data_IF_218177249584
#
_entry.id   IF_218177249584
#
_cell.length_a   1.000
_cell.length_b   1.000
_cell.length_c   1.000
_cell.angle_alpha   90.00
_cell.angle_beta   90.00
_cell.angle_gamma   90.00
#
_symmetry.space_group_name_H-M   'P 1'
#
loop_
_entity.id
_entity.type
_entity.pdbx_description
1 polymer ?
#
# COMPACT_ATOMS: atom_id res chain seq x y z
N UNK A 1 -17.70 -8.77 27.80
CA UNK A 1 -18.14 -7.40 26.62
C UNK A 1 -17.44 -6.67 26.94
N UNK A 2 -16.31 -7.00 25.71
CA UNK A 2 -15.76 -5.28 24.76
C UNK A 2 -16.84 -4.88 24.52
N UNK A 3 -16.86 -3.24 25.32
CA UNK A 3 -17.40 -1.86 24.55
C UNK A 3 -16.76 -1.96 23.17
N UNK A 4 -17.25 -1.70 22.44
CA UNK A 4 -16.90 -1.19 21.05
C UNK A 4 -16.63 0.16 21.02
N UNK A 5 -14.78 0.25 20.55
CA UNK A 5 -14.32 0.94 20.60
C UNK A 5 -15.24 1.92 19.55
N UNK A 6 -15.60 2.81 19.68
CA UNK A 6 -16.33 3.74 18.73
C UNK A 6 -15.29 4.12 18.07
N UNK A 7 -14.98 4.15 16.69
CA UNK A 7 -14.19 4.84 15.74
C UNK A 7 -13.74 5.98 16.01
N UNK A 8 -12.53 6.45 16.15
CA UNK A 8 -11.77 7.60 16.20
C UNK A 8 -12.72 8.72 15.21
N UNK A 9 -12.91 10.02 15.72
CA UNK A 9 -13.51 11.04 14.56
C UNK A 9 -12.27 11.43 14.09
N UNK A 10 -11.41 11.87 14.29
CA UNK A 10 -9.73 12.09 13.62
C UNK A 10 -8.43 11.29 14.34
N UNK A 11 -8.06 11.91 13.54
CA UNK A 11 -6.54 11.14 13.53
C UNK A 11 -5.20 11.94 13.04
N UNK A 12 -4.79 12.62 14.42
CA UNK A 12 -3.56 13.61 14.51
C UNK A 12 -2.39 12.38 14.40
N UNK A 13 -1.49 12.88 13.56
CA UNK A 13 -0.06 12.10 13.22
C UNK A 13 0.81 13.31 12.44
N UNK A 14 1.98 13.35 13.30
CA UNK A 14 3.06 13.71 12.82
C UNK A 14 4.03 12.70 11.71
N UNK A 15 4.19 13.52 10.23
CA UNK A 15 4.88 13.00 9.11
C UNK A 15 6.17 13.35 9.08
N UNK A 16 6.99 12.05 8.74
CA UNK A 16 8.28 13.01 8.26
C UNK A 16 8.55 13.87 7.04
N UNK A 17 8.76 14.94 6.99
CA UNK A 17 8.63 16.14 5.86
C UNK A 17 9.97 15.96 4.98
N UNK A 18 11.21 15.98 5.87
CA UNK A 18 12.74 16.12 5.34
C UNK A 18 13.13 15.06 5.93
N UNK A 19 14.23 14.56 5.73
CA UNK A 19 15.42 13.64 6.27
C UNK A 19 17.09 14.79 6.52
N UNK A 20 17.64 14.25 7.25
CA UNK A 20 18.96 15.64 7.00
C UNK A 20 19.53 15.15 5.55
N UNK A 21 20.38 16.24 4.99
CA UNK A 21 20.61 16.35 4.15
C UNK A 21 21.40 17.38 3.66
N UNK A 22 22.91 17.51 3.60
CA UNK A 22 24.11 18.49 3.31
C UNK A 22 24.73 17.70 1.69
N UNK A 23 24.73 18.70 1.01
CA UNK A 23 25.19 18.69 -0.02
C UNK A 23 26.48 20.38 -0.17
N UNK A 24 27.57 20.20 0.40
CA UNK A 24 28.41 21.42 0.35
C UNK A 24 28.80 21.68 -1.03
N UNK A 25 28.96 21.47 -2.37
CA UNK A 25 29.21 21.66 -3.48
C UNK A 25 28.18 22.75 -3.90
N UNK A 26 26.89 22.56 -3.26
CA UNK A 26 25.69 23.24 -4.00
C UNK A 26 25.76 24.24 -2.59
N UNK A 27 26.11 24.42 -1.47
CA UNK A 27 25.54 24.79 -0.14
C UNK A 27 24.09 24.53 0.20
N UNK A 28 23.53 22.90 -0.26
CA UNK A 28 22.15 22.80 -0.12
C UNK A 28 22.46 22.05 1.79
N UNK A 29 21.63 22.77 2.51
CA UNK A 29 21.61 22.48 3.79
C UNK A 29 20.04 21.78 4.20
N UNK A 30 19.38 20.60 4.28
CA UNK A 30 18.18 20.58 4.37
C UNK A 30 18.45 19.61 6.22
N UNK A 31 17.46 20.20 6.68
CA UNK A 31 17.06 19.33 8.44
C UNK A 31 16.33 17.91 7.97
N UNK A 32 16.29 17.59 9.50
CA UNK A 32 15.23 16.59 9.89
C UNK A 32 13.95 17.35 10.36
N UNK A 33 12.55 17.34 9.62
CA UNK A 33 11.58 17.82 10.03
C UNK A 33 10.02 16.81 10.20
N UNK A 34 9.46 17.20 10.66
CA UNK A 34 8.14 16.38 10.86
C UNK A 34 6.94 17.67 10.80
N UNK A 35 5.73 17.03 10.58
CA UNK A 35 4.70 17.97 10.32
C UNK A 35 3.66 17.37 10.70
N UNK A 36 3.00 18.29 11.43
CA UNK A 36 1.56 17.50 11.94
C UNK A 36 0.26 17.38 10.62
N UNK A 37 -0.24 16.56 11.01
CA UNK A 37 -1.24 16.30 9.74
C UNK A 37 -2.69 16.25 10.39
N UNK A 38 -3.80 16.34 10.64
CA UNK A 38 -5.27 15.67 10.98
C UNK A 38 -5.92 14.86 9.78
N UNK A 39 -6.33 13.55 10.11
CA UNK A 39 -7.13 13.10 9.07
C UNK A 39 -8.95 13.19 9.94
N UNK A 40 -9.51 13.79 9.17
CA UNK A 40 -11.12 13.68 9.55
C UNK A 40 -11.96 11.95 9.34
N UNK A 41 -11.97 11.53 10.34
CA UNK A 41 -13.00 10.01 9.88
C UNK A 41 -14.14 10.30 10.11
N UNK A 42 -14.83 11.30 9.93
CA UNK A 42 -16.56 11.49 9.64
C UNK A 42 -16.91 10.38 8.49
N UNK A 43 -16.01 9.71 7.52
CA UNK A 43 -15.94 9.19 6.01
C UNK A 43 -16.43 9.78 5.24
N UNK A 44 -15.71 8.93 4.04
CA UNK A 44 -15.51 9.32 2.41
C UNK A 44 -14.43 9.60 2.03
N UNK A 45 -14.16 10.55 0.62
CA UNK A 45 -12.58 10.51 -0.14
C UNK A 45 -12.34 12.07 0.16
N UNK A 46 -11.35 12.23 1.07
CA UNK A 46 -11.17 13.21 1.39
C UNK A 46 -9.48 13.79 1.03
N UNK A 47 -8.99 14.93 0.82
CA UNK A 47 -7.33 15.63 0.83
C UNK A 47 -6.95 16.02 2.01
N UNK A 48 -5.60 15.51 2.19
CA UNK A 48 -4.56 16.25 3.18
C UNK A 48 -3.89 17.37 2.37
N UNK A 49 -3.57 18.65 2.86
CA UNK A 49 -2.33 19.16 2.65
C UNK A 49 -1.46 19.87 3.58
N UNK A 50 -0.44 19.92 3.94
CA UNK A 50 -0.01 20.59 5.12
C UNK A 50 0.16 22.10 4.32
N UNK A 51 0.23 22.94 5.07
CA UNK A 51 1.29 24.31 5.20
C UNK A 51 2.63 24.24 4.77
N UNK A 52 3.41 25.14 3.98
CA UNK A 52 4.60 25.01 3.42
C UNK A 52 5.61 25.28 4.86
N UNK A 53 6.86 24.52 5.19
CA UNK A 53 7.52 25.02 6.19
C UNK A 53 9.05 25.19 5.85
N UNK A 54 10.04 25.68 6.47
CA UNK A 54 11.05 25.95 6.24
C UNK A 54 11.48 24.79 6.50
N UNK A 55 12.50 24.24 6.04
CA UNK A 55 13.12 22.53 5.80
C UNK A 55 14.75 23.06 5.75
N UNK A 56 15.43 23.84 5.38
CA UNK A 56 16.90 23.96 5.00
C UNK A 56 17.12 25.72 4.25
N UNK A 57 18.11 25.49 3.72
CA UNK A 57 18.58 26.43 2.66
C UNK A 57 19.37 25.94 1.43
N UNK A 58 19.33 26.23 0.24
CA UNK A 58 20.21 26.56 -1.07
C UNK A 58 20.86 27.72 -1.40
N UNK A 59 22.15 27.74 -1.05
CA UNK A 59 22.95 28.92 -1.66
C UNK A 59 22.08 30.44 -1.16
N UNK A 60 21.89 29.66 0.27
CA UNK A 60 21.54 30.68 1.52
C UNK A 60 19.86 31.41 1.18
N UNK A 61 19.37 30.59 0.20
CA UNK A 61 17.58 30.58 -0.10
C UNK A 61 16.94 30.02 0.77
N UNK A 62 15.95 30.37 1.48
CA UNK A 62 14.97 29.34 1.86
C UNK A 62 14.50 27.92 1.56
N UNK A 63 14.79 26.53 1.69
CA UNK A 63 13.94 25.53 0.98
C UNK A 63 12.80 25.55 1.55
N UNK A 64 11.55 25.50 1.27
CA UNK A 64 10.33 24.59 2.21
C UNK A 64 10.01 23.69 1.39
N UNK A 65 9.15 23.17 2.23
CA UNK A 65 8.56 21.69 2.06
C UNK A 65 6.82 21.32 2.54
N UNK A 66 6.16 20.66 1.77
CA UNK A 66 4.66 20.50 2.30
C UNK A 66 4.15 19.15 1.93
N UNK A 67 3.49 18.55 2.45
CA UNK A 67 2.62 17.10 2.46
C UNK A 67 1.60 17.06 1.68
N UNK A 68 1.36 16.70 0.87
CA UNK A 68 -0.29 16.18 0.40
C UNK A 68 -0.41 14.77 0.02
N UNK A 69 -2.00 14.09 0.19
CA UNK A 69 -2.20 13.08 0.03
C UNK A 69 -3.66 12.82 0.00
N UNK A 70 -4.23 12.05 -0.47
CA UNK A 70 -5.75 11.77 -0.89
C UNK A 70 -5.75 9.77 0.07
N UNK A 71 -6.82 10.47 0.68
CA UNK A 71 -7.16 9.04 1.52
C UNK A 71 -9.16 9.35 1.61
N UNK A 72 -9.47 7.54 1.66
CA UNK A 72 -10.46 7.67 2.06
C UNK A 72 -11.01 6.66 3.76
N UNK A 73 -12.31 7.05 4.22
CA UNK A 73 -12.65 6.69 5.34
C UNK A 73 -13.58 5.80 5.07
N UNK A 74 -14.19 4.41 5.28
CA UNK A 74 -15.28 3.74 5.60
C UNK A 74 -15.53 3.69 6.66
N UNK A 75 -16.52 4.48 7.57
CA UNK A 75 -17.40 4.66 8.64
C UNK A 75 -17.80 2.71 9.00
N UNK A 76 -18.42 1.81 8.21
CA UNK A 76 -19.04 0.85 8.37
C UNK A 76 -18.25 -0.11 8.46
N UNK A 77 -16.94 -0.59 7.99
CA UNK A 77 -16.11 -1.07 7.90
C UNK A 77 -14.79 -1.16 8.55
N UNK A 78 -14.55 0.17 9.44
CA UNK A 78 -13.53 1.10 9.63
C UNK A 78 -12.06 0.65 9.76
N UNK A 79 -12.22 0.91 7.83
CA UNK A 79 -11.12 0.71 7.19
C UNK A 79 -10.62 2.17 6.68
N UNK A 80 -9.44 2.70 6.48
CA UNK A 80 -8.72 4.12 6.10
C UNK A 80 -8.19 3.55 4.83
N UNK A 81 -8.35 3.83 3.52
CA UNK A 81 -7.82 3.90 2.55
C UNK A 81 -6.72 4.62 2.09
N UNK A 82 -5.66 4.52 1.74
CA UNK A 82 -4.55 5.30 0.86
C UNK A 82 -3.88 4.90 -0.05
N UNK A 83 -3.37 5.87 -0.48
CA UNK A 83 -2.29 5.42 -1.83
C UNK A 83 -1.11 4.82 -1.45
N UNK A 84 -0.48 4.19 -1.40
CA UNK A 84 0.29 3.28 -1.10
C UNK A 84 1.82 3.66 -1.79
N UNK A 85 2.90 2.84 -1.32
CA UNK A 85 4.10 3.70 -2.23
C UNK A 85 4.44 2.76 -3.45
N UNK A 86 3.92 1.82 -4.09
CA UNK A 86 3.93 1.27 -5.29
C UNK A 86 2.87 1.43 -6.07
N UNK A 87 1.97 2.45 -5.79
CA UNK A 87 0.56 3.44 -6.63
C UNK A 87 1.32 4.15 -7.58
N UNK A 88 0.98 4.02 -8.86
CA UNK A 88 1.37 5.22 -9.64
C UNK A 88 0.15 6.22 -9.94
N UNK A 89 -1.03 6.25 -9.52
CA UNK A 89 -1.65 7.05 -9.63
C UNK A 89 -1.24 8.18 -8.81
N UNK A 90 -2.44 10.03 -9.21
CA UNK A 90 -2.04 11.03 -8.99
C UNK A 90 -1.78 11.44 -7.58
N UNK A 91 -2.99 10.52 -7.01
CA UNK A 91 -3.02 10.64 -5.48
C UNK A 91 -2.46 10.19 -4.21
N UNK A 92 -1.25 9.37 -5.08
CA UNK A 92 -0.09 9.19 -4.04
C UNK A 92 0.43 10.54 -3.05
N UNK A 93 0.83 9.48 -2.40
CA UNK A 93 1.57 10.83 -0.98
C UNK A 93 2.74 12.01 -1.91
N UNK A 94 2.76 12.73 -1.70
CA UNK A 94 3.54 14.02 -2.66
C UNK A 94 4.39 14.44 -1.37
N UNK A 95 5.69 14.88 -1.45
CA UNK A 95 6.41 15.65 -0.98
C UNK A 95 7.03 16.69 -2.04
N UNK A 96 6.42 17.96 -1.33
CA UNK A 96 6.62 19.02 -2.74
C UNK A 96 8.02 20.27 -1.85
N UNK A 97 8.70 20.29 -2.79
CA UNK A 97 10.01 21.12 -1.98
C UNK A 97 10.03 22.33 -3.25
N UNK A 98 10.52 23.48 -2.78
CA UNK A 98 10.45 24.62 -3.68
C UNK A 98 11.14 25.47 -2.60
N UNK A 99 12.41 26.70 -3.53
CA UNK A 99 12.69 27.99 -2.94
C UNK A 99 11.42 29.08 -2.73
N UNK A 100 11.85 29.69 -1.29
CA UNK A 100 10.82 30.65 -0.82
C UNK A 100 11.32 31.90 -1.88
N UNK A 101 10.69 32.36 -2.55
CA UNK A 101 10.91 33.38 -3.31
C UNK A 101 10.56 34.57 -2.57
N UNK A 102 11.59 35.48 -2.62
CA UNK A 102 11.70 36.87 -1.98
C UNK A 102 10.29 37.79 -2.38
N UNK A 103 9.10 38.40 -2.15
CA UNK A 103 7.71 38.65 -1.53
C UNK A 103 6.89 38.79 -3.50
N UNK A 104 7.39 38.55 -4.68
CA UNK A 104 6.39 38.77 -5.82
C UNK A 104 6.63 36.96 -6.75
N UNK A 105 5.63 36.57 -7.27
CA UNK A 105 5.22 36.20 -8.26
C UNK A 105 5.77 34.73 -8.14
N UNK A 106 5.68 33.26 -8.57
CA UNK A 106 4.16 33.02 -9.38
C UNK A 106 4.00 31.38 -9.34
N UNK A 107 2.70 31.59 -9.66
CA UNK A 107 2.13 29.97 -9.02
C UNK A 107 2.80 28.77 -10.26
N UNK A 108 4.06 29.14 -10.92
CA UNK A 108 4.77 28.23 -12.02
C UNK A 108 6.08 27.74 -11.88
N UNK A 109 6.25 27.87 -10.56
CA UNK A 109 7.60 27.79 -10.11
C UNK A 109 7.30 26.66 -8.74
N UNK A 110 6.71 26.01 -8.66
CA UNK A 110 6.89 24.86 -7.68
C UNK A 110 7.09 23.44 -8.29
N UNK A 111 7.91 23.02 -7.13
CA UNK A 111 8.50 21.51 -8.00
C UNK A 111 7.25 20.25 -6.71
N UNK A 112 6.64 19.80 -7.92
CA UNK A 112 6.04 18.52 -7.41
C UNK A 112 6.77 17.62 -7.32
N UNK A 113 7.40 16.62 -5.92
CA UNK A 113 7.48 15.67 -6.13
C UNK A 113 6.45 14.42 -5.72
N UNK A 114 6.38 13.32 -6.56
CA UNK A 114 5.32 12.29 -6.36
C UNK A 114 6.53 10.93 -6.09
N UNK A 115 6.26 9.87 -5.50
CA UNK A 115 6.87 8.77 -5.96
C UNK A 115 7.20 8.33 -7.16
N UNK A 116 7.03 8.47 -8.07
CA UNK A 116 7.01 8.37 -9.30
C UNK A 116 7.42 10.14 -9.85
N UNK A 117 8.53 10.49 -10.81
CA UNK A 117 8.99 10.90 -11.41
C UNK A 117 7.98 11.62 -12.43
N UNK A 118 7.76 13.16 -12.49
CA UNK A 118 7.77 14.17 -13.44
C UNK A 118 7.21 15.50 -13.21
N UNK A 119 7.66 16.45 -14.07
CA UNK A 119 8.18 17.90 -14.03
C UNK A 119 8.01 18.84 -13.62
N UNK A 120 8.82 19.83 -14.19
CA UNK A 120 9.20 21.07 -13.42
C UNK A 120 8.82 22.62 -14.03
N UNK A 121 7.85 23.19 -13.63
CA UNK A 121 7.56 24.67 -14.18
C UNK A 121 9.13 25.39 -14.01
N UNK A 122 9.41 26.26 -14.90
CA UNK A 122 10.56 27.18 -15.02
C UNK A 122 10.18 28.35 -15.06
N UNK A 123 10.57 29.29 -14.28
CA UNK A 123 10.72 30.66 -14.96
C UNK A 123 12.07 31.80 -14.01
N UNK A 124 13.20 31.32 -13.33
CA UNK A 124 13.95 32.08 -12.67
C UNK A 124 15.33 31.13 -12.99
N UNK A 125 16.43 31.52 -13.01
CA UNK A 125 17.70 31.33 -13.21
C UNK A 125 18.04 30.28 -11.58
N UNK A 126 17.82 30.74 -10.93
CA UNK A 126 17.90 29.98 -9.37
C UNK A 126 17.06 28.66 -9.64
N UNK A 127 15.44 29.11 -9.76
CA UNK A 127 15.08 27.92 -9.93
C UNK A 127 15.19 26.75 -10.71
N UNK A 128 16.28 27.01 -11.85
CA UNK A 128 16.52 26.24 -12.74
C UNK A 128 17.18 25.38 -12.71
N UNK A 129 18.81 26.15 -11.65
CA UNK A 129 19.83 25.21 -10.87
C UNK A 129 19.11 24.36 -9.59
N UNK A 130 17.83 24.98 -9.06
CA UNK A 130 17.21 23.89 -7.82
C UNK A 130 16.64 23.03 -8.93
N UNK A 131 16.07 23.05 -9.83
CA UNK A 131 14.89 22.07 -10.53
C UNK A 131 16.17 20.97 -11.56
N UNK A 132 16.99 21.56 -11.86
CA UNK A 132 18.09 20.65 -12.47
C UNK A 132 18.62 19.63 -11.25
N UNK A 133 19.15 20.19 -10.26
CA UNK A 133 19.85 19.67 -9.47
C UNK A 133 18.88 18.56 -8.69
N UNK A 134 17.64 18.70 -8.39
CA UNK A 134 16.93 17.71 -7.59
C UNK A 134 16.19 16.48 -8.95
N UNK A 135 16.53 17.30 -10.14
CA UNK A 135 16.36 16.32 -11.08
C UNK A 135 17.33 15.36 -11.29
N UNK A 136 18.92 15.54 -11.09
CA UNK A 136 20.09 15.07 -11.40
C UNK A 136 20.80 14.05 -10.57
N UNK A 137 20.53 15.03 -9.29
CA UNK A 137 20.61 14.75 -7.82
C UNK A 137 20.46 13.11 -7.39
N UNK A 138 20.63 12.03 -7.95
CA UNK A 138 19.95 10.82 -7.52
C UNK A 138 19.82 10.30 -5.73
N UNK A 139 20.81 10.40 -5.36
CA UNK A 139 21.23 10.79 -3.63
C UNK A 139 19.68 11.30 -2.99
N UNK A 140 20.05 12.84 -3.57
CA UNK A 140 18.77 13.50 -2.72
C UNK A 140 17.34 13.13 -2.74
N UNK A 141 17.29 12.57 -4.37
CA UNK A 141 15.84 12.31 -4.87
C UNK A 141 15.46 10.87 -3.79
N UNK A 142 16.77 9.80 -4.14
CA UNK A 142 16.14 8.99 -2.87
C UNK A 142 15.66 9.02 -1.43
N UNK A 143 16.84 10.13 -0.79
CA UNK A 143 16.15 10.24 0.41
C UNK A 143 14.49 10.88 0.13
N UNK A 144 14.56 11.45 -0.45
CA UNK A 144 12.80 12.02 -0.68
C UNK A 144 11.88 10.77 -0.85
N UNK A 145 11.81 9.82 -1.61
CA UNK A 145 11.39 8.39 -1.71
C UNK A 145 11.56 8.23 -0.37
N UNK A 146 12.72 7.66 0.19
CA UNK A 146 12.77 7.08 1.37
C UNK A 146 11.50 7.61 2.54
N UNK A 147 11.63 9.16 2.57
CA UNK A 147 10.40 9.90 3.08
C UNK A 147 9.40 9.56 3.26
N UNK A 148 9.23 9.70 1.40
CA UNK A 148 7.33 9.52 1.37
C UNK A 148 7.28 8.01 1.55
N UNK A 149 8.09 7.18 2.00
CA UNK A 149 7.81 6.11 2.27
C UNK A 149 7.65 5.65 3.62
N UNK A 150 8.33 6.39 4.27
CA UNK A 150 8.49 6.23 5.64
C UNK A 150 7.04 7.28 6.14
N UNK A 151 6.85 8.14 5.04
CA UNK A 151 5.21 8.94 5.77
C UNK A 151 3.91 7.97 5.89
N UNK A 152 4.30 7.08 4.90
CA UNK A 152 3.11 5.63 4.53
C UNK A 152 3.08 5.26 5.74
N UNK A 153 4.19 4.14 6.19
CA UNK A 153 4.29 3.31 7.34
C UNK A 153 3.93 4.26 8.69
N UNK A 154 4.18 5.57 8.27
CA UNK A 154 3.89 6.16 10.19
C UNK A 154 2.30 6.27 10.17
N UNK A 155 2.03 6.74 9.17
CA UNK A 155 0.10 7.00 8.85
C UNK A 155 -0.51 5.32 9.23
N UNK A 156 -0.03 4.51 8.39
CA UNK A 156 -0.64 3.06 8.71
C UNK A 156 -0.54 2.95 10.15
N UNK A 157 0.85 3.22 11.25
CA UNK A 157 1.11 2.66 12.08
C UNK A 157 0.44 2.86 13.14
N UNK A 158 -0.09 4.76 13.15
CA UNK A 158 -0.66 5.76 13.79
C UNK A 158 -2.32 5.11 13.48
N UNK A 159 -2.71 5.20 12.78
CA UNK A 159 -3.99 4.66 12.52
C UNK A 159 -4.36 3.34 12.90
N UNK A 160 -3.83 2.33 12.65
CA UNK A 160 -3.60 1.14 13.81
C UNK A 160 -3.83 1.57 15.51
N UNK A 161 -2.78 1.79 15.68
CA UNK A 161 -2.39 2.68 17.28
C UNK A 161 -3.97 3.31 17.60
N UNK A 162 -4.26 4.11 16.91
CA UNK A 162 -5.32 4.54 17.17
C UNK A 162 -6.80 4.27 17.24
N UNK A 163 -6.81 2.82 16.96
CA UNK A 163 -7.75 1.84 16.71
C UNK A 163 -8.41 1.81 16.02
N UNK A 164 -8.26 2.42 14.26
CA UNK A 164 -9.07 1.76 13.17
C UNK A 164 -8.74 1.08 12.90
N UNK A 165 -9.78 0.01 12.85
CA UNK A 165 -9.96 -2.07 12.23
C UNK A 165 -9.13 -2.00 11.37
N UNK A 166 -8.95 -1.36 10.08
CA UNK A 166 -7.82 -1.32 9.03
C UNK A 166 -7.19 -0.77 8.30
N UNK A 167 -6.11 -0.60 7.74
CA UNK A 167 -5.69 0.22 6.34
C UNK A 167 -5.40 -0.17 5.14
N UNK A 168 -6.02 0.13 4.12
CA UNK A 168 -5.53 0.01 2.78
C UNK A 168 -4.99 0.76 2.12
N UNK A 169 -3.58 0.19 1.50
CA UNK A 169 -2.52 0.46 1.11
C UNK A 169 -2.91 0.70 -0.80
N UNK A 170 -3.55 1.31 -1.00
CA UNK A 170 -3.66 1.15 -2.92
C UNK A 170 -2.18 0.70 -3.99
N UNK A 171 -2.21 -0.19 -4.39
CA UNK A 171 -1.04 -0.38 -4.85
C UNK A 171 -1.13 -1.45 -6.57
N UNK A 172 -0.08 -0.84 -6.98
CA UNK A 172 0.33 -1.42 -8.81
C UNK A 172 -0.11 -2.98 -8.69
N UNK A 173 -1.15 -3.13 -9.45
CA UNK A 173 -1.38 -5.12 -9.53
C UNK A 173 -0.18 -5.71 -10.55
N UNK A 174 0.10 -6.91 -10.35
CA UNK A 174 1.11 -7.84 -10.67
C UNK A 174 1.09 -7.42 -12.34
N UNK A 175 2.60 -7.33 -12.97
CA UNK A 175 2.36 -7.53 -14.51
C UNK A 175 2.41 -8.85 -14.71
N UNK A 176 1.34 -8.68 -16.05
CA UNK A 176 1.30 -9.65 -17.28
C UNK A 176 2.61 -9.77 -18.40
N UNK A 177 2.81 -10.96 -18.66
CA UNK A 177 3.91 -11.10 -19.33
C UNK A 177 3.65 -12.42 -20.08
N UNK A 178 4.52 -11.96 -21.30
CA UNK A 178 4.28 -13.58 -22.45
C UNK A 178 4.66 -15.14 -21.44
N UNK A 179 5.93 -14.90 -20.91
CA UNK A 179 6.46 -16.06 -19.90
C UNK A 179 5.16 -16.50 -18.62
N UNK A 180 4.35 -15.29 -18.57
CA UNK A 180 3.58 -15.55 -17.52
C UNK A 180 2.05 -15.84 -17.47
N UNK A 181 1.65 -15.71 -18.53
CA UNK A 181 0.31 -15.52 -19.61
C UNK A 181 -0.23 -16.36 -19.13
N UNK A 182 0.03 -17.96 -19.57
CA UNK A 182 -0.65 -19.34 -19.57
C UNK A 182 -1.01 -19.76 -18.09
N UNK A 183 -0.36 -18.93 -17.23
CA UNK A 183 -0.45 -19.02 -16.00
C UNK A 183 -1.86 -18.18 -15.36
N UNK A 184 -1.61 -16.97 -15.50
CA UNK A 184 -2.99 -16.08 -15.91
C UNK A 184 -4.25 -16.40 -16.43
N UNK A 185 -3.87 -17.30 -17.39
CA UNK A 185 -4.86 -17.77 -18.20
C UNK A 185 -5.83 -18.98 -16.97
N UNK A 186 -4.69 -20.19 -16.68
CA UNK A 186 -5.17 -20.58 -15.30
C UNK A 186 -5.72 -20.05 -14.10
N UNK A 187 -5.59 -18.81 -13.93
CA UNK A 187 -6.20 -17.86 -12.80
C UNK A 187 -7.23 -17.66 -13.47
N UNK A 188 -7.85 -17.49 -14.51
CA UNK A 188 -9.35 -17.00 -14.76
C UNK A 188 -9.81 -18.34 -15.50
N UNK A 189 -9.20 -19.28 -15.38
CA UNK A 189 -10.10 -20.59 -16.07
C UNK A 189 -10.25 -20.53 -17.49
N UNK A 190 -9.07 -19.96 -17.70
CA UNK A 190 -9.42 -19.97 -19.45
C UNK A 190 -8.77 -20.53 -19.82
N UNK A 191 -8.71 -21.37 -21.22
CA UNK A 191 -8.17 -22.71 -22.09
C UNK A 191 -6.58 -22.11 -22.69
N UNK A 192 -5.97 -23.15 -21.80
CA UNK A 192 -4.72 -23.03 -22.67
C UNK A 192 -4.22 -23.94 -23.51
N UNK A 193 -4.33 -22.48 -24.78
CA UNK A 193 -3.98 -23.21 -26.38
C UNK A 193 -2.57 -23.87 -26.65
N UNK A 194 -2.45 -25.07 -26.95
CA UNK A 194 -1.74 -25.80 -27.40
C UNK A 194 -0.19 -25.08 -28.65
N UNK A 195 -1.04 -24.54 -29.48
CA UNK A 195 -0.29 -23.70 -30.66
C UNK A 195 -0.05 -22.68 -29.86
N UNK A 196 0.86 -22.51 -30.48
CA UNK A 196 1.31 -20.75 -30.77
C UNK A 196 0.06 -19.55 -31.33
N UNK A 197 -0.75 -18.92 -30.36
CA UNK A 197 -1.96 -18.44 -30.86
C UNK A 197 -1.21 -16.76 -31.28
N UNK A 198 -1.81 -16.21 -32.46
CA UNK A 198 -0.85 -14.88 -33.30
C UNK A 198 -1.35 -13.92 -32.43
N UNK A 199 -1.89 -14.11 -31.60
CA UNK A 199 -2.17 -13.04 -30.32
C UNK A 199 -2.11 -12.85 -28.96
N UNK A 200 -1.13 -13.66 -28.67
CA UNK A 200 -0.76 -13.86 -27.33
C UNK A 200 -0.65 -11.99 -27.04
N UNK A 201 -0.20 -11.22 -27.33
CA UNK A 201 0.16 -10.00 -26.74
C UNK A 201 -0.85 -9.09 -26.52
N UNK A 202 -2.44 -9.77 -27.20
CA UNK A 202 -3.70 -9.25 -26.86
C UNK A 202 -4.12 -9.74 -25.91
N UNK A 203 -4.00 -11.09 -25.37
CA UNK A 203 -3.99 -11.85 -24.44
C UNK A 203 -3.17 -11.49 -23.05
N UNK A 204 -2.26 -10.95 -23.07
CA UNK A 204 -1.69 -10.51 -22.16
C UNK A 204 -2.21 -8.64 -21.70
N UNK A 205 -2.43 -8.05 -22.93
CA UNK A 205 -3.35 -6.76 -22.44
C UNK A 205 -4.28 -7.01 -21.47
N UNK A 206 -5.46 -8.27 -22.19
CA UNK A 206 -6.76 -8.29 -21.41
C UNK A 206 -6.68 -9.19 -20.25
N UNK A 207 -5.75 -9.79 -19.71
CA UNK A 207 -5.19 -10.40 -18.88
C UNK A 207 -4.70 -9.23 -17.85
N UNK A 208 -3.91 -8.61 -17.88
CA UNK A 208 -3.33 -7.39 -17.22
C UNK A 208 -4.48 -6.38 -16.69
N UNK A 209 -5.76 -5.95 -17.55
CA UNK A 209 -7.13 -5.27 -17.19
C UNK A 209 -7.54 -5.86 -16.50
N UNK A 210 -7.89 -7.29 -16.31
CA UNK A 210 -8.45 -8.23 -15.55
C UNK A 210 -7.94 -8.05 -13.78
N UNK A 211 -6.60 -8.44 -14.27
CA UNK A 211 -5.63 -7.98 -12.89
C UNK A 211 -5.98 -6.70 -12.31
N UNK A 212 -6.00 -5.81 -12.57
CA UNK A 212 -5.79 -4.51 -12.76
C UNK A 212 -7.31 -3.92 -11.81
N UNK A 213 -8.05 -4.76 -12.15
CA UNK A 213 -9.92 -5.11 -11.88
C UNK A 213 -9.85 -5.49 -10.58
N UNK A 214 -9.29 -6.81 -10.54
CA UNK A 214 -9.34 -7.66 -9.34
C UNK A 214 -7.76 -6.80 -8.00
N UNK A 215 -7.01 -6.84 -8.53
CA UNK A 215 -6.16 -6.16 -7.35
C UNK A 215 -6.18 -4.95 -6.83
N UNK A 216 -6.14 -4.78 -5.15
CA UNK A 216 -7.14 -3.73 -4.95
C UNK A 216 -5.29 -2.82 -4.21
N UNK A 217 -4.44 -3.86 -3.41
CA UNK A 217 -3.30 -3.02 -2.80
C UNK A 217 -2.87 -4.35 -1.86
N UNK A 218 -2.49 -3.62 -0.68
CA UNK A 218 -2.11 -4.32 0.32
C UNK A 218 -2.57 -3.77 1.79
N UNK A 219 -3.19 -4.74 2.75
CA UNK A 219 -4.33 -3.90 3.74
C UNK A 219 -3.20 -4.25 5.30
N UNK A 220 -3.00 -3.50 6.07
CA UNK A 220 -3.28 -3.96 7.75
C UNK A 220 -3.97 -4.13 8.77
N UNK A 221 -4.01 -4.73 9.13
CA UNK A 221 -5.46 -5.24 9.96
C UNK A 221 -4.44 -4.73 11.33
N UNK A 222 -5.92 -4.65 12.27
CA UNK A 222 -5.32 -4.26 13.64
C UNK A 222 -5.63 -5.61 14.61
N UNK A 223 -4.39 -5.25 15.00
CA UNK A 223 -4.02 -6.83 16.25
C UNK A 223 -5.47 -7.32 17.11
N UNK A 224 -5.58 -8.57 16.96
CA UNK A 224 -6.83 -9.60 17.28
C UNK A 224 -7.85 -9.27 16.36
N UNK A 225 -7.55 -8.90 15.10
CA UNK A 225 -9.17 -8.73 14.37
C UNK A 225 -9.13 -10.56 13.62
N UNK A 226 -10.64 -10.80 14.01
CA UNK A 226 -10.82 -12.22 14.13
C UNK A 226 -11.37 -12.06 12.28
N UNK A 227 -10.46 -13.41 11.47
CA UNK A 227 -11.09 -13.81 10.31
C UNK A 227 -11.33 -15.17 9.90
N UNK A 228 -11.86 -15.71 8.80
CA UNK A 228 -12.31 -17.02 8.49
C UNK A 228 -12.02 -16.89 7.43
N UNK A 229 -11.99 -18.57 6.60
CA UNK A 229 -11.58 -18.81 5.32
C UNK A 229 -12.67 -18.75 4.47
N UNK A 230 -12.59 -18.12 3.39
CA UNK A 230 -13.58 -18.39 2.25
C UNK A 230 -13.43 -20.04 1.92
N UNK A 231 -14.52 -20.51 1.96
CA UNK A 231 -15.08 -21.75 1.05
C UNK A 231 -15.28 -21.67 -0.42
N UNK A 232 -14.70 -22.75 -0.82
CA UNK A 232 -14.16 -23.03 -2.06
C UNK A 232 -13.47 -22.97 -3.24
N UNK A 233 -12.21 -21.34 -2.19
CA UNK A 233 -11.39 -20.86 -2.86
C UNK A 233 -9.64 -21.56 -3.00
N UNK A 234 -9.91 -22.78 -2.76
CA UNK A 234 -9.18 -23.87 -2.87
C UNK A 234 -8.21 -24.33 -4.40
N UNK A 235 -9.10 -23.91 -5.05
CA UNK A 235 -8.88 -24.06 -6.87
C UNK A 235 -8.46 -22.69 -7.43
N UNK A 236 -8.79 -21.57 -6.66
CA UNK A 236 -8.43 -20.48 -6.74
C UNK A 236 -7.05 -20.05 -7.50
N UNK A 237 -6.84 -20.09 -8.32
CA UNK A 237 -5.51 -20.21 -9.65
C UNK A 237 -4.91 -18.90 -8.80
N UNK A 238 -3.29 -19.29 -9.26
CA UNK A 238 -2.65 -18.46 -8.45
C UNK A 238 -2.09 -17.45 -9.55
N UNK A 239 -1.72 -16.12 -8.79
CA UNK A 239 -0.91 -15.06 -9.45
C UNK A 239 0.30 -15.28 -9.85
N UNK A 240 0.38 -15.07 -11.41
CA UNK A 240 1.47 -15.78 -12.27
C UNK A 240 3.14 -14.52 -11.57
N UNK A 241 3.97 -14.84 -11.34
CA UNK A 241 5.50 -14.16 -10.81
C UNK A 241 5.28 -14.42 -9.68
N UNK A 242 4.45 -15.66 -8.97
CA UNK A 242 4.26 -16.19 -7.82
C UNK A 242 4.03 -17.73 -7.99
N UNK A 243 4.34 -18.57 -7.53
CA UNK A 243 3.90 -20.33 -7.04
C UNK A 243 3.30 -20.72 -6.46
N UNK A 244 2.79 -19.52 -5.67
CA UNK A 244 1.25 -19.83 -4.57
C UNK A 244 0.83 -18.42 -4.41
N UNK A 245 -0.25 -18.49 -3.91
CA UNK A 245 -1.00 -17.08 -2.71
C UNK A 245 0.41 -16.54 -1.43
N UNK A 246 1.04 -17.66 -0.83
CA UNK A 246 1.48 -17.20 0.00
C UNK A 246 2.98 -16.86 -0.62
N UNK A 247 3.50 -17.21 -1.62
CA UNK A 247 4.29 -16.14 -2.74
C UNK A 247 4.29 -14.93 -2.81
N UNK A 248 3.39 -14.67 -3.53
CA UNK A 248 2.39 -13.12 -3.59
C UNK A 248 2.12 -12.31 -2.36
N UNK A 249 2.06 -12.94 -1.16
CA UNK A 249 1.99 -12.25 0.18
C UNK A 249 3.47 -11.99 0.36
N UNK A 250 4.38 -12.88 -0.17
CA UNK A 250 5.80 -13.15 0.47
C UNK A 250 6.27 -11.64 -0.15
N UNK A 251 6.08 -11.60 -1.58
CA UNK A 251 6.66 -10.29 -2.06
C UNK A 251 5.68 -8.70 -2.15
N UNK A 252 4.52 -8.61 -1.85
CA UNK A 252 3.31 -7.58 -1.65
C UNK A 252 4.17 -6.89 -0.14
N UNK A 253 3.85 -7.87 0.64
CA UNK A 253 4.14 -7.55 2.18
C UNK A 253 5.27 -7.67 2.81
N UNK A 254 6.08 -8.84 2.34
CA UNK A 254 7.12 -9.28 3.65
C UNK A 254 8.63 -9.51 2.41
N UNK A 255 8.76 -8.27 1.66
CA UNK A 255 10.15 -8.60 0.86
C UNK A 255 10.30 -9.69 0.40
N UNK A 256 9.44 -10.65 -0.36
CA UNK A 256 9.74 -11.50 -0.94
C UNK A 256 10.42 -12.52 -0.16
N UNK A 257 10.04 -12.21 1.29
CA UNK A 257 10.46 -13.64 2.86
C UNK A 257 9.47 -13.95 3.15
N UNK A 258 9.65 -15.22 2.98
CA UNK A 258 8.53 -16.43 4.19
C UNK A 258 8.17 -16.01 4.48
N UNK A 259 6.70 -16.30 5.49
CA UNK A 259 6.30 -15.54 6.79
C UNK A 259 7.31 -16.72 8.19
N UNK A 260 7.20 -16.09 9.06
CA UNK A 260 8.18 -16.86 10.16
C UNK A 260 6.73 -17.47 10.91
N UNK A 261 5.65 -17.37 10.80
CA UNK A 261 4.13 -17.94 11.98
C UNK A 261 3.73 -17.59 10.99
N UNK A 262 2.78 -18.35 11.12
CA UNK A 262 1.10 -18.04 10.34
C UNK A 262 0.57 -17.01 11.40
N UNK A 263 -0.31 -16.26 10.59
CA UNK A 263 -1.43 -15.31 11.44
C UNK A 263 -1.72 -15.26 12.14
N UNK A 264 -2.51 -16.13 12.65
CA UNK A 264 -2.97 -16.81 14.00
C UNK A 264 -2.10 -17.31 15.17
N UNK A 265 -0.71 -18.14 14.28
CA UNK A 265 -0.12 -18.67 15.12
C UNK A 265 -1.01 -20.26 15.72
N UNK A 266 -1.26 -20.46 16.77
CA UNK A 266 -1.57 -21.72 17.03
C UNK A 266 -3.30 -21.27 17.36
N UNK A 267 -3.50 -20.61 17.83
CA UNK A 267 -5.31 -20.26 17.85
C UNK A 267 -6.10 -20.52 16.58
N UNK A 268 -7.19 -21.18 17.17
CA UNK A 268 -8.29 -21.64 16.54
C UNK A 268 -9.15 -21.58 17.44
N UNK A 269 -10.69 -20.53 17.10
CA UNK A 269 -11.76 -20.44 18.06
C UNK A 269 -12.31 -22.15 18.55
N UNK A 270 -12.13 -23.00 17.64
CA UNK A 270 -13.03 -24.05 17.98
C UNK A 270 -12.01 -25.25 18.50
N UNK A 271 -10.30 -25.07 18.30
CA UNK A 271 -10.00 -26.34 19.07
C UNK A 271 -8.28 -25.64 19.03
N UNK A 272 -8.77 -24.51 20.69
CA UNK A 272 -7.82 -23.74 20.98
C UNK A 272 -6.44 -24.57 21.03
N UNK A 273 -6.10 -25.93 21.35
CA UNK A 273 -5.21 -26.83 21.54
C UNK A 273 -4.34 -26.83 20.28
N UNK A 274 -5.06 -26.93 19.38
CA UNK A 274 -4.45 -27.41 18.03
C UNK A 274 -3.30 -26.23 17.82
N UNK A 275 -1.85 -27.22 17.23
CA UNK A 275 -0.79 -26.68 17.19
C UNK A 275 -1.04 -26.42 15.62
N UNK A 276 -0.14 -24.82 15.14
CA UNK A 276 0.24 -24.59 13.87
C UNK A 276 0.91 -26.27 12.95
N UNK A 277 -0.03 -26.26 11.90
CA UNK A 277 0.93 -27.72 11.50
C UNK A 277 1.13 -27.70 9.68
N UNK A 278 1.70 -28.35 9.22
CA UNK A 278 2.07 -28.06 7.84
C UNK A 278 2.52 -26.88 7.32
N UNK A 279 2.88 -26.77 5.82
CA UNK A 279 3.41 -25.77 5.25
C UNK A 279 2.26 -24.24 4.87
N UNK A 280 2.70 -22.84 4.73
CA UNK A 280 2.38 -21.82 5.06
C UNK A 280 1.71 -21.96 3.25
N UNK A 281 0.74 -21.36 3.27
CA UNK A 281 -0.29 -21.59 1.77
C UNK A 281 -0.52 -20.10 1.46
N UNK A 282 -1.03 -18.80 2.08
CA UNK A 282 -1.35 -18.20 1.80
C UNK A 282 -3.23 -18.35 1.87
N UNK A 283 -3.89 -18.34 2.32
CA UNK A 283 -5.26 -19.01 2.14
C UNK A 283 -6.07 -17.48 1.72
N UNK A 284 -7.38 -17.55 0.88
CA UNK A 284 -8.48 -16.50 1.23
C UNK A 284 -8.74 -16.51 2.40
N UNK A 285 -8.90 -15.25 3.07
CA UNK A 285 -9.72 -14.97 4.31
C UNK A 285 -10.96 -13.61 3.52
N UNK A 286 -11.57 -13.55 4.81
CA UNK A 286 -12.49 -12.73 5.20
C UNK A 286 -12.63 -11.97 6.70
N UNK A 287 -12.77 -10.97 7.14
CA UNK A 287 -12.99 -10.43 8.36
C UNK A 287 -14.06 -11.28 9.14
N UNK A 288 -14.29 -11.56 10.46
CA UNK A 288 -15.34 -11.62 11.18
C UNK A 288 -15.09 -13.32 11.11
N UNK A 289 -16.14 -13.98 12.03
CA UNK A 289 -15.51 -14.97 12.45
C UNK A 289 -16.40 -16.29 11.90
N UNK A 290 -17.04 -16.19 10.44
CA UNK A 290 -17.58 -17.28 9.84
C UNK A 290 -17.26 -17.77 8.01
N UNK A 291 -16.69 -18.12 8.24
CA UNK A 291 -16.21 -19.12 7.07
C UNK A 291 -17.46 -18.97 5.71
N UNK A 292 -17.14 -18.35 4.40
CA UNK A 292 -18.52 -18.00 3.62
C UNK A 292 -17.96 -18.44 1.94
N UNK A 293 -18.96 -18.28 1.42
CA UNK A 293 -18.79 -18.06 -0.13
C UNK A 293 -18.81 -16.82 -0.39
N UNK A 294 -17.62 -16.25 -1.67
CA UNK A 294 -17.81 -14.85 -1.56
C UNK A 294 -18.55 -14.82 -3.00
N UNK A 295 -18.91 -13.91 -3.19
CA UNK A 295 -19.55 -13.49 -4.76
C UNK A 295 -18.30 -13.00 -4.91
N UNK A 296 -18.55 -12.93 -6.69
CA UNK A 296 -17.48 -12.19 -7.51
C UNK A 296 -17.64 -10.36 -7.14
N UNK A 297 -17.12 -10.14 -6.93
CA UNK A 297 -16.36 -8.41 -6.67
C UNK A 297 -16.44 -8.32 -5.04
N UNK A 298 -16.48 -9.57 -4.60
CA UNK A 298 -16.70 -9.00 -2.94
C UNK A 298 -14.90 -9.21 -2.46
N UNK A 299 -14.56 -8.22 -1.10
CA UNK A 299 -13.35 -7.80 -0.72
C UNK A 299 -13.03 -9.15 -0.15
N UNK A 300 -11.42 -10.01 -0.87
CA UNK A 300 -10.82 -10.76 0.26
C UNK A 300 -9.63 -10.80 0.04
N UNK A 301 -8.97 -11.77 1.25
CA UNK A 301 -7.77 -11.07 1.56
C UNK A 301 -6.95 -11.96 1.66
N UNK A 302 -5.75 -12.28 1.50
CA UNK A 302 -4.53 -12.88 1.51
C UNK A 302 -3.40 -12.96 2.74
N UNK A 303 -3.46 -14.00 3.71
CA UNK A 303 -3.25 -13.77 4.91
C UNK A 303 -1.99 -15.63 5.27
N UNK A 304 -0.78 -14.75 5.54
CA UNK A 304 -0.26 -16.92 5.97
C UNK A 304 -0.94 -17.07 7.11
N UNK A 305 -1.43 -18.48 6.37
CA UNK A 305 -1.73 -19.19 7.54
C UNK A 305 -1.41 -21.01 6.77
N UNK A 306 -1.65 -21.88 8.02
CA UNK A 306 -0.63 -22.70 7.43
C UNK A 306 -2.00 -24.06 6.82
N UNK A 307 -1.63 -24.91 6.20
CA UNK A 307 -2.57 -25.80 5.49
C UNK A 307 -3.55 -26.44 6.82
N UNK A 308 -2.79 -26.45 7.95
CA UNK A 308 -3.90 -27.11 8.61
C UNK A 308 -5.56 -25.76 9.42
N UNK A 309 -4.52 -24.67 9.28
CA UNK A 309 -6.03 -23.38 9.51
C UNK A 309 -6.54 -23.53 8.34
N UNK A 310 -6.56 -23.36 7.16
CA UNK A 310 -6.89 -23.04 5.98
C UNK A 310 -7.80 -24.54 5.50
N UNK A 311 -7.55 -25.97 5.86
CA UNK A 311 -8.01 -27.10 6.07
C UNK A 311 -9.59 -26.78 6.89
N UNK A 312 -10.15 -25.71 8.07
CA UNK A 312 -10.96 -26.02 9.05
C UNK A 312 -12.24 -24.66 9.00
N UNK A 313 -13.26 -24.88 8.13
CA UNK A 313 -14.10 -23.60 7.84
C UNK A 313 -15.03 -23.88 8.91
N UNK A 314 -14.89 -24.35 9.97
CA UNK A 314 -15.76 -24.41 11.09
C UNK A 314 -15.03 -23.79 12.55
N UNK A 315 -14.09 -23.10 12.23
CA UNK A 315 -13.55 -22.17 13.24
C UNK A 315 -12.90 -21.03 12.41
N UNK A 316 -13.02 -19.89 13.02
CA UNK A 316 -12.22 -18.54 13.08
C UNK A 316 -10.57 -18.65 13.76
N UNK A 317 -9.82 -17.35 13.37
CA UNK A 317 -8.75 -17.10 13.51
C UNK A 317 -8.53 -15.55 14.10
N UNK A 318 -7.26 -14.80 14.29
CA UNK A 318 -7.22 -13.67 14.56
C UNK A 318 -5.84 -13.34 14.49
N UNK A 319 -5.73 -11.80 14.40
CA UNK A 319 -4.59 -11.64 14.18
C UNK A 319 -3.29 -11.20 15.00
N UNK A 320 -2.86 -12.28 15.25
CA UNK A 320 -1.23 -12.01 15.94
C UNK A 320 -0.32 -11.70 15.43
N UNK A 321 0.21 -12.11 14.52
CA UNK A 321 1.76 -11.49 13.59
C UNK A 321 0.64 -11.49 12.04
N UNK A 322 2.04 -10.69 11.38
CA UNK A 322 2.19 -10.59 9.66
C UNK A 322 0.43 -9.70 9.44
N UNK A 323 0.43 -8.67 10.51
CA UNK A 323 -0.31 -7.94 10.36
C UNK A 323 -1.44 -7.57 9.19
N UNK A 324 0.22 -7.35 8.00
CA UNK A 324 0.13 -7.23 6.78
C UNK A 324 -0.43 -8.02 5.40
N UNK A 325 -1.34 -8.00 4.89
CA UNK A 325 -2.02 -9.15 4.35
C UNK A 325 -2.04 -8.41 2.36
N UNK A 326 -2.87 -9.29 1.65
CA UNK A 326 -2.98 -8.36 0.46
C UNK A 326 -4.43 -8.61 0.19
N UNK A 327 -5.09 -7.28 -0.47
CA UNK A 327 -6.30 -6.97 -0.90
C UNK A 327 -7.08 -7.53 -2.15
N UNK A 328 -7.62 -8.09 -2.70
CA UNK A 328 -8.19 -8.35 -3.57
C UNK A 328 -9.89 -8.36 -3.92
N UNK A 329 -10.24 -8.06 -4.91
CA UNK A 329 -11.51 -7.98 -5.54
C UNK A 329 -12.06 -10.07 -5.97
N UNK A 330 -12.73 -10.75 -5.27
CA UNK A 330 -12.80 -11.90 -5.69
C UNK A 330 -13.22 -12.37 -7.01
N UNK A 331 -13.31 -12.71 -7.64
CA UNK A 331 -12.80 -13.23 -9.11
C UNK A 331 -13.88 -14.78 -9.77
N UNK A 332 -14.06 -15.32 -8.32
CA UNK A 332 -14.55 -16.88 -8.96
C UNK A 332 -16.54 -16.77 -8.89
N UNK A 333 -16.88 -17.52 -10.17
CA UNK A 333 -18.43 -17.60 -9.87
C UNK A 333 -18.61 -18.91 -10.12
#
# INVERSE_FOLDING_TARGET
MTVPTQPPQSLDVELPLTTLFNDYSVQLKIGEHTVPVSLDLSGGPKEIQSDPMPVGSFDGVPVMAQISFQYDYKVDSDELTIHGNDDQTEDQLRITIFLQDAPRQLSEQRIEFRATPNNVGSNSPVTKVWADYVGTHTAFHARLMDTARRCNETLVDAAIRAGIGSVVEIGTAPTVTLDNLDDFKRMFGRPIEAEASVDRASEVAELQDILRSTYVGTVTWAGNTDFANVIGSTLDPKVTGYTSWIGLWQGKCNNGNAPTYCTSRNWFSSQPQRQCSGVFVGGHVIPGTQASQMEKGDPVYIYPICSGHNGVNSSYMHVLYNARGVKLNYWET
#
